data_IF_146029188001
#
_entry.id   IF_146029188001
#
_cell.length_a   1.000
_cell.length_b   1.000
_cell.length_c   1.000
_cell.angle_alpha   90.00
_cell.angle_beta   90.00
_cell.angle_gamma   90.00
#
_symmetry.space_group_name_H-M   'P 1'
#
loop_
_entity.id
_entity.type
_entity.pdbx_description
1 polymer ?
#
# COMPACT_ATOMS: atom_id res chain seq x y z
N UNK A 1 16.12 12.34 -16.65
CA UNK A 1 14.93 12.25 -16.05
C UNK A 1 15.87 11.64 -14.63
N UNK A 2 15.91 12.39 -13.76
CA UNK A 2 16.71 11.87 -12.24
C UNK A 2 15.86 10.56 -11.96
N UNK A 3 16.81 9.63 -11.00
CA UNK A 3 16.64 8.61 -10.27
C UNK A 3 15.54 8.87 -9.70
N UNK A 4 15.17 10.36 -9.06
CA UNK A 4 13.89 10.81 -8.10
C UNK A 4 12.58 10.76 -8.98
N UNK A 5 12.93 11.68 -9.88
CA UNK A 5 11.84 11.63 -11.25
C UNK A 5 11.34 10.05 -11.66
N UNK A 6 12.40 9.07 -12.06
CA UNK A 6 11.49 7.72 -12.31
C UNK A 6 11.44 6.91 -11.25
N UNK A 7 11.87 7.16 -9.99
CA UNK A 7 10.84 6.59 -8.68
C UNK A 7 9.62 7.15 -8.62
N UNK A 8 8.97 8.48 -9.06
CA UNK A 8 8.13 9.10 -8.56
C UNK A 8 6.89 8.22 -10.03
N UNK A 9 7.66 8.29 -11.42
CA UNK A 9 6.83 7.66 -12.64
C UNK A 9 6.29 5.90 -12.19
N UNK A 10 7.31 5.64 -11.28
CA UNK A 10 7.14 4.09 -11.41
C UNK A 10 6.07 3.85 -10.71
N UNK A 11 5.77 4.83 -9.20
CA UNK A 11 4.49 4.84 -8.42
C UNK A 11 3.24 5.25 -9.46
N UNK A 12 2.92 5.50 -10.48
CA UNK A 12 1.79 5.55 -11.49
C UNK A 12 1.24 4.63 -11.99
N UNK A 13 2.16 3.73 -12.15
CA UNK A 13 1.34 1.94 -12.85
C UNK A 13 0.52 1.66 -11.04
N UNK A 14 1.41 1.28 -10.07
CA UNK A 14 0.39 0.42 -9.35
C UNK A 14 -1.04 1.79 -8.40
N UNK A 15 -0.60 2.67 -8.42
CA UNK A 15 -2.35 3.79 -7.92
C UNK A 15 -2.92 3.58 -9.49
N UNK A 16 -2.43 3.36 -10.55
CA UNK A 16 -3.45 3.42 -11.67
C UNK A 16 -4.29 2.25 -11.56
N UNK A 17 -4.08 1.02 -11.45
CA UNK A 17 -4.53 -0.04 -11.60
C UNK A 17 -5.57 -0.84 -10.43
N UNK A 18 -4.54 0.43 -8.78
CA UNK A 18 -5.29 -0.19 -7.66
C UNK A 18 -6.47 0.76 -7.75
N UNK A 19 -6.68 1.85 -7.98
CA UNK A 19 -7.66 2.81 -8.27
C UNK A 19 -8.87 2.34 -9.10
N UNK A 20 -8.65 1.53 -10.68
CA UNK A 20 -8.89 1.30 -11.32
C UNK A 20 -9.88 -0.16 -10.83
N UNK A 21 -9.34 -0.84 -10.02
CA UNK A 21 -9.76 -1.92 -10.23
C UNK A 21 -10.68 -2.06 -8.56
N UNK A 22 -10.62 -1.29 -7.82
CA UNK A 22 -11.51 -1.06 -6.45
C UNK A 22 -12.89 -0.30 -6.76
N UNK A 23 -12.80 0.57 -8.64
CA UNK A 23 -13.88 1.42 -8.79
C UNK A 23 -15.18 0.42 -8.33
N UNK A 24 -14.88 -0.41 -8.68
CA UNK A 24 -15.91 -1.14 -9.89
C UNK A 24 -16.95 -2.10 -8.52
N UNK A 25 -16.15 -2.31 -7.34
CA UNK A 25 -15.96 -3.29 -6.07
C UNK A 25 -16.41 -2.34 -4.79
N UNK A 26 -17.67 -3.52 -4.32
CA UNK A 26 -18.46 -2.69 -2.93
C UNK A 26 -17.48 -3.33 -1.76
N UNK A 27 -17.85 -2.87 -0.43
CA UNK A 27 -17.40 -3.42 0.96
C UNK A 27 -17.60 -4.79 0.43
N UNK A 28 -19.11 -5.08 0.72
CA UNK A 28 -19.15 -6.48 0.78
C UNK A 28 -18.10 -7.71 -0.58
N UNK A 29 -17.75 -6.63 -1.77
CA UNK A 29 -16.81 -7.63 -2.58
C UNK A 29 -15.48 -7.62 -1.88
N UNK A 30 -15.04 -6.61 -1.17
CA UNK A 30 -13.61 -6.73 -0.66
C UNK A 30 -13.30 -7.62 0.79
N UNK A 31 -14.54 -7.90 1.51
CA UNK A 31 -14.25 -8.91 2.40
C UNK A 31 -14.58 -10.28 1.46
N UNK A 32 -14.78 -10.75 0.74
CA UNK A 32 -14.87 -11.90 -0.25
C UNK A 32 -13.71 -12.42 -0.40
N UNK A 33 -12.94 -13.73 0.03
CA UNK A 33 -12.16 -14.35 -0.19
C UNK A 33 -12.21 -15.64 -0.90
N UNK A 34 -11.28 -15.52 -2.15
CA UNK A 34 -11.36 -16.34 -3.01
C UNK A 34 -10.71 -17.94 -2.90
N UNK A 35 -10.43 -18.03 -1.81
CA UNK A 35 -9.77 -18.93 -1.60
C UNK A 35 -9.51 -19.11 -0.10
N UNK A 36 -9.84 -19.93 0.96
CA UNK A 36 -9.97 -19.87 2.61
C UNK A 36 -7.99 -19.20 2.60
N UNK A 37 -7.21 -19.13 2.51
CA UNK A 37 -6.10 -19.06 2.71
C UNK A 37 -5.29 -17.84 2.07
N UNK A 38 -6.57 -17.49 1.58
CA UNK A 38 -5.90 -15.35 0.82
C UNK A 38 -6.66 -14.85 2.33
N UNK A 39 -6.27 -13.81 2.77
CA UNK A 39 -6.76 -12.65 3.33
C UNK A 39 -7.56 -12.10 2.22
N UNK A 40 -8.63 -11.74 3.06
CA UNK A 40 -10.15 -10.32 2.20
C UNK A 40 -9.29 -9.62 2.08
N UNK A 41 -9.47 -8.73 0.79
CA UNK A 41 -8.99 -7.77 0.08
C UNK A 41 -8.58 -6.26 1.06
N UNK A 42 -9.76 -6.03 1.61
CA UNK A 42 -9.69 -5.36 2.29
C UNK A 42 -9.19 -5.10 3.50
N UNK A 43 -8.81 -6.21 4.34
CA UNK A 43 -7.65 -6.32 5.22
C UNK A 43 -6.21 -5.96 4.00
N UNK A 44 -6.33 -6.41 3.52
CA UNK A 44 -4.70 -6.24 2.41
C UNK A 44 -4.57 -5.13 1.99
N UNK A 45 -5.96 -3.93 1.57
CA UNK A 45 -5.98 -2.27 1.25
C UNK A 45 -5.41 -2.08 2.82
N UNK A 46 -5.75 -2.39 4.25
CA UNK A 46 -5.16 -1.69 5.06
C UNK A 46 -4.17 -2.03 5.63
N UNK A 47 -3.75 -3.17 5.10
CA UNK A 47 -2.00 -3.33 5.71
C UNK A 47 -1.28 -2.64 4.46
N UNK A 48 -1.60 -2.46 3.41
CA UNK A 48 -0.52 -1.97 2.53
C UNK A 48 -0.38 -0.36 3.08
N UNK A 49 -1.53 0.60 3.07
CA UNK A 49 -1.80 1.89 3.91
C UNK A 49 -0.84 1.86 5.03
N UNK A 50 -0.85 0.75 6.37
CA UNK A 50 -0.04 0.39 7.25
C UNK A 50 0.85 0.42 7.05
N UNK A 51 1.64 -0.22 6.41
CA UNK A 51 3.01 -0.63 5.77
C UNK A 51 3.88 0.62 5.04
N UNK A 52 3.33 0.95 4.11
CA UNK A 52 3.74 2.43 3.23
C UNK A 52 4.26 3.50 4.50
N UNK A 53 3.13 3.52 5.10
CA UNK A 53 3.31 4.49 6.45
C UNK A 53 4.39 4.12 7.24
N UNK A 54 4.23 2.67 7.91
CA UNK A 54 5.47 2.60 8.98
C UNK A 54 6.88 2.69 8.11
N UNK A 55 7.11 2.38 7.04
CA UNK A 55 8.63 1.79 6.33
C UNK A 55 8.68 3.71 5.91
N UNK A 56 7.86 4.36 5.32
CA UNK A 56 8.24 5.50 5.02
C UNK A 56 8.67 6.52 6.30
N UNK A 57 7.88 6.55 7.50
CA UNK A 57 8.48 6.97 8.89
C UNK A 57 9.89 6.06 9.22
N UNK A 58 10.38 5.59 8.78
CA UNK A 58 11.40 4.86 9.25
C UNK A 58 12.38 5.38 9.03
N UNK A 59 12.29 6.14 7.16
CA UNK A 59 13.34 6.50 6.73
C UNK A 59 13.93 8.17 7.25
N UNK A 60 13.03 8.34 8.34
CA UNK A 60 12.85 9.74 8.99
C UNK A 60 13.32 11.15 8.74
N UNK A 61 13.19 11.23 7.10
CA UNK A 61 13.14 12.75 6.14
C UNK A 61 11.82 13.78 6.34
N UNK A 62 10.60 13.07 6.62
CA UNK A 62 9.01 13.47 7.11
C UNK A 62 8.32 12.72 7.66
N UNK A 63 7.80 13.19 8.13
CA UNK A 63 6.67 12.77 9.14
C UNK A 63 5.51 12.07 8.09
N UNK A 64 4.94 11.08 7.46
CA UNK A 64 3.98 10.39 6.84
C UNK A 64 2.37 11.40 7.36
N UNK A 65 1.21 11.67 6.82
CA UNK A 65 0.47 11.73 7.37
C UNK A 65 -0.34 10.90 8.25
N UNK A 66 -0.76 11.20 9.06
CA UNK A 66 -0.93 10.53 10.61
C UNK A 66 -2.39 9.79 10.09
N UNK A 67 -2.31 8.32 10.71
CA UNK A 67 -3.63 7.43 10.24
C UNK A 67 -4.82 7.39 11.54
N UNK A 68 -6.04 7.07 10.81
CA UNK A 68 -6.60 7.36 11.96
C UNK A 68 -6.26 6.01 13.49
N UNK A 69 -7.19 6.96 14.56
CA UNK A 69 -6.91 6.50 15.74
C UNK A 69 -7.46 4.77 15.76
N UNK A 70 -6.08 4.08 16.11
CA UNK A 70 -6.49 2.32 16.31
C UNK A 70 -6.49 1.55 14.95
N UNK A 71 -5.99 2.57 13.60
CA UNK A 71 -5.78 1.81 12.43
C UNK A 71 -4.52 0.50 12.19
N UNK A 72 -3.60 1.29 12.73
CA UNK A 72 -2.59 -0.11 13.12
C UNK A 72 -3.28 -1.31 13.45
N UNK A 73 -4.11 -1.19 14.65
CA UNK A 73 -4.77 -2.71 15.56
C UNK A 73 -5.24 -3.48 14.53
N UNK A 74 -5.54 -3.23 13.44
CA UNK A 74 -6.93 -3.44 12.76
C UNK A 74 -6.49 -4.17 11.12
N UNK A 75 -5.11 -4.15 11.15
CA UNK A 75 -4.77 -5.02 9.64
C UNK A 75 -3.13 -5.79 9.98
N UNK A 76 -3.62 -6.29 11.13
CA UNK A 76 -2.40 -6.98 11.78
C UNK A 76 -2.34 -8.65 11.26
N UNK A 77 -1.34 -9.51 11.66
CA UNK A 77 -1.45 -10.91 11.18
C UNK A 77 -2.76 -11.34 11.91
N UNK A 78 -2.86 -10.88 13.28
CA UNK A 78 -3.82 -11.49 14.02
C UNK A 78 -5.27 -11.27 13.92
N UNK A 79 -5.35 -10.17 13.02
CA UNK A 79 -6.53 -9.89 12.68
C UNK A 79 -7.23 -10.29 11.69
N UNK A 80 -5.91 -10.80 10.40
CA UNK A 80 -6.04 -10.85 9.11
C UNK A 80 -7.29 -12.28 9.19
N UNK A 81 -7.69 -12.66 10.05
CA UNK A 81 -8.69 -14.17 10.35
C UNK A 81 -10.34 -13.34 10.33
N UNK A 82 -10.08 -12.10 10.92
CA UNK A 82 -11.43 -11.68 11.33
C UNK A 82 -12.32 -11.21 10.00
N UNK A 83 -13.38 -11.80 9.73
CA UNK A 83 -14.44 -11.76 8.44
C UNK A 83 -16.03 -11.19 9.07
N UNK A 84 -15.90 -10.18 9.92
CA UNK A 84 -16.73 -9.55 10.26
C UNK A 84 -16.71 -7.88 9.75
N UNK A 85 -17.42 -7.63 8.44
CA UNK A 85 -17.49 -6.47 8.00
C UNK A 85 -17.47 -5.10 8.64
N UNK A 86 -18.18 -5.21 9.95
CA UNK A 86 -18.03 -4.09 11.25
C UNK A 86 -16.70 -3.96 11.61
N UNK A 87 -15.99 -4.84 11.17
CA UNK A 87 -14.63 -4.56 12.18
C UNK A 87 -13.61 -3.57 11.39
N UNK A 88 -13.83 -3.45 9.98
CA UNK A 88 -12.91 -2.52 9.14
C UNK A 88 -13.71 -1.42 8.80
N UNK A 89 -12.93 -0.65 8.52
CA UNK A 89 -13.35 1.02 7.90
C UNK A 89 -13.99 0.98 6.44
N UNK A 90 -15.17 1.54 6.27
CA UNK A 90 -15.71 1.28 4.87
C UNK A 90 -14.27 1.63 3.42
N UNK A 91 -14.99 0.87 2.58
CA UNK A 91 -13.67 0.93 1.37
C UNK A 91 -13.66 2.57 1.27
N UNK A 92 -14.50 3.57 0.91
CA UNK A 92 -14.18 4.75 0.81
C UNK A 92 -13.10 5.69 1.75
N UNK A 93 -13.26 5.35 2.94
CA UNK A 93 -12.75 5.81 3.75
C UNK A 93 -10.64 4.79 3.34
N UNK A 94 -11.21 3.79 3.30
CA UNK A 94 -9.31 3.33 3.25
C UNK A 94 -9.33 3.78 1.88
N UNK A 95 -9.79 4.08 1.10
CA UNK A 95 -9.18 4.73 -0.32
C UNK A 95 -8.62 6.09 -0.17
N UNK A 96 -9.45 6.94 0.82
CA UNK A 96 -8.83 8.30 1.14
C UNK A 96 -7.88 8.09 1.87
N UNK A 97 -7.79 6.93 3.03
CA UNK A 97 -6.66 7.13 3.74
C UNK A 97 -5.22 6.68 2.83
N UNK A 98 -5.61 5.61 1.90
CA UNK A 98 -4.42 5.14 0.70
C UNK A 98 -4.31 6.52 0.13
N UNK A 99 -4.50 7.34 -0.41
CA UNK A 99 -4.52 8.15 -1.33
C UNK A 99 -3.57 9.30 -0.47
N UNK A 100 -4.16 9.40 0.93
CA UNK A 100 -3.07 10.69 1.42
C UNK A 100 -2.02 9.99 1.84
N UNK A 101 -1.94 9.02 2.08
CA UNK A 101 -0.23 8.06 2.18
C UNK A 101 0.76 8.25 0.83
N UNK A 102 -0.33 7.79 0.08
CA UNK A 102 0.40 8.07 -0.97
C UNK A 102 0.84 9.47 -1.58
N UNK A 103 0.24 10.64 -1.35
CA UNK A 103 0.87 11.96 -1.18
C UNK A 103 1.98 12.01 -0.56
N UNK A 104 1.91 11.79 0.38
CA UNK A 104 3.10 11.69 1.91
C UNK A 104 4.23 11.14 1.16
N UNK A 105 3.90 9.86 1.06
CA UNK A 105 5.08 9.31 0.36
C UNK A 105 5.95 9.72 -1.05
N UNK A 106 5.14 10.21 -1.92
CA UNK A 106 5.67 11.21 -2.97
C UNK A 106 6.46 12.96 -2.45
N UNK A 107 5.39 13.12 -1.79
CA UNK A 107 6.28 14.65 -0.62
C UNK A 107 7.52 14.07 -0.47
N UNK A 108 7.52 13.17 0.36
CA UNK A 108 8.89 12.43 0.64
C UNK A 108 10.07 12.65 -0.01
N UNK A 109 9.50 11.56 -1.35
CA UNK A 109 10.91 11.14 -2.57
C UNK A 109 11.02 13.00 -3.13
N UNK A 110 10.03 13.86 -3.07
CA UNK A 110 10.14 15.01 -3.61
C UNK A 110 11.25 15.86 -3.03
N UNK A 111 11.31 15.56 -1.60
CA UNK A 111 12.47 16.51 -0.83
C UNK A 111 13.91 15.54 -0.60
N UNK A 112 13.89 14.81 -1.92
CA UNK A 112 15.11 13.80 -1.12
C UNK A 112 16.30 14.32 -2.68
N UNK A 113 17.51 14.45 -1.98
CA UNK A 113 18.45 14.72 -3.12
C UNK A 113 19.11 13.35 -3.66
N UNK A 114 19.98 12.84 -4.85
CA UNK A 114 20.23 11.83 -5.15
C UNK A 114 21.48 11.41 -3.96
N UNK A 115 21.94 11.92 -3.23
CA UNK A 115 22.81 11.67 -2.32
C UNK A 115 21.98 11.02 -1.17
N UNK A 116 20.36 11.95 -0.49
CA UNK A 116 19.88 10.61 0.44
C UNK A 116 19.32 9.44 -0.38
N UNK A 117 18.92 9.86 -1.56
CA UNK A 117 18.76 8.43 -1.92
C UNK A 117 19.61 7.03 -2.17
N UNK A 118 20.54 7.68 -1.96
CA UNK A 118 21.98 6.60 -1.75
C UNK A 118 22.38 6.78 -0.39
N UNK A 119 21.96 7.00 0.52
CA UNK A 119 22.30 7.30 2.50
C UNK A 119 21.85 4.94 2.07
N UNK A 120 22.19 5.11 3.14
CA UNK A 120 21.92 3.15 3.82
C UNK A 120 20.54 3.46 4.02
N UNK A 121 20.01 2.28 3.67
CA UNK A 121 17.64 2.00 4.37
C UNK A 121 18.51 1.67 6.07
N UNK A 122 17.53 2.22 6.69
CA UNK A 122 17.78 1.83 7.99
C UNK A 122 16.96 0.57 8.22
N UNK A 123 18.04 -0.17 9.61
CA UNK A 123 18.32 -2.16 9.67
C UNK A 123 16.53 -2.22 9.95
N UNK A 124 15.38 -2.15 10.42
CA UNK A 124 14.11 -2.55 10.47
C UNK A 124 13.52 -2.35 9.06
N UNK A 125 14.12 -1.57 7.95
CA UNK A 125 13.49 -1.91 6.69
C UNK A 125 14.61 -2.49 5.26
N UNK A 126 15.43 -2.83 6.10
CA UNK A 126 16.87 -3.05 4.87
C UNK A 126 16.76 -4.43 4.29
N UNK A 127 15.81 -4.97 4.50
CA UNK A 127 15.09 -5.98 3.61
C UNK A 127 14.26 -5.70 1.98
N UNK A 128 14.25 -4.37 2.08
CA UNK A 128 13.90 -3.60 1.01
C UNK A 128 15.46 -3.47 -0.22
N UNK A 129 16.19 -3.57 0.61
CA UNK A 129 17.81 -3.32 0.26
C UNK A 129 18.16 -2.02 0.55
N UNK A 130 19.97 -2.22 0.16
CA UNK A 130 20.72 -1.41 0.73
C UNK A 130 20.67 0.01 1.10
N UNK A 131 19.55 0.95 -0.21
CA UNK A 131 19.96 2.16 -0.18
C UNK A 131 18.30 2.55 -0.09
N UNK A 132 18.41 3.95 0.19
CA UNK A 132 16.81 4.73 0.65
C UNK A 132 15.83 4.27 -0.77
N UNK A 133 16.78 4.51 -1.70
CA UNK A 133 16.01 4.92 -3.09
C UNK A 133 15.38 3.08 -3.62
N UNK A 134 15.66 2.05 -2.80
CA UNK A 134 15.80 0.35 -2.77
C UNK A 134 14.17 0.66 -2.09
N UNK A 135 14.03 1.37 -1.09
CA UNK A 135 12.66 1.30 -0.16
C UNK A 135 11.54 2.02 -1.10
N UNK A 136 11.47 3.23 -1.70
CA UNK A 136 10.73 3.21 -2.80
C UNK A 136 10.11 2.26 -3.97
N UNK A 137 11.10 1.95 -4.56
CA UNK A 137 11.08 0.45 -5.26
C UNK A 137 10.29 -0.28 -4.91
N UNK A 138 10.61 -0.67 -3.70
CA UNK A 138 10.35 -1.56 -2.76
C UNK A 138 8.96 -1.56 -2.79
N UNK A 139 8.34 -0.46 -2.21
CA UNK A 139 7.10 -0.51 -2.24
C UNK A 139 6.34 -0.30 -3.61
N UNK A 140 6.55 0.52 -4.68
CA UNK A 140 5.97 0.02 -5.88
C UNK A 140 5.84 -1.42 -6.25
N UNK A 141 7.03 -2.47 -6.04
CA UNK A 141 7.36 -3.79 -5.61
C UNK A 141 5.68 -4.44 -4.72
N UNK A 142 5.46 -3.86 -3.40
CA UNK A 142 4.82 -4.18 -2.54
C UNK A 142 3.34 -3.85 -2.78
N UNK A 143 3.05 -2.48 -3.59
CA UNK A 143 1.88 -2.64 -3.90
C UNK A 143 1.23 -3.41 -5.60
N UNK A 144 2.17 -3.79 -6.30
CA UNK A 144 1.71 -4.52 -7.85
C UNK A 144 2.08 -5.77 -7.35
N UNK A 145 2.56 -6.47 -5.87
CA UNK A 145 1.74 -7.61 -5.60
C UNK A 145 0.84 -7.94 -5.34
N UNK A 146 -0.09 -7.17 -4.34
CA UNK A 146 -1.02 -7.07 -4.22
C UNK A 146 -1.98 -6.97 -5.51
N UNK A 147 -2.27 -6.24 -6.03
CA UNK A 147 -2.79 -5.70 -6.98
C UNK A 147 -2.88 -6.92 -7.93
N UNK A 148 -1.73 -8.18 -8.02
CA UNK A 148 -2.19 -9.14 -8.51
C UNK A 148 -2.91 -10.30 -8.12
N UNK A 149 -3.01 -10.04 -6.38
CA UNK A 149 -4.05 -10.84 -5.53
C UNK A 149 -5.10 -10.49 -5.68
N UNK A 150 -5.35 -8.89 -5.94
CA UNK A 150 -6.78 -8.08 -6.03
C UNK A 150 -7.11 -8.80 -7.76
N UNK A 151 -6.29 -9.05 -8.52
CA UNK A 151 -7.12 -9.48 -9.94
C UNK A 151 -7.65 -10.77 -9.41
N UNK A 152 -7.09 -11.93 -8.32
CA UNK A 152 -7.62 -13.06 -8.14
C UNK A 152 -9.08 -13.26 -7.92
N UNK A 153 -9.45 -11.39 -6.49
CA UNK A 153 -10.30 -11.49 -6.84
C UNK A 153 -11.40 -11.17 -7.35
N UNK A 154 -10.80 -10.02 -8.41
CA UNK A 154 -11.96 -9.76 -9.06
C UNK A 154 -12.60 -11.07 -9.96
N UNK A 155 -11.49 -11.85 -10.66
CA UNK A 155 -11.54 -13.15 -11.80
C UNK A 155 -12.47 -13.77 -10.85
N UNK A 156 -13.07 -14.18 -9.45
CA UNK A 156 -13.59 -14.94 -8.72
C UNK A 156 -14.73 -14.37 -8.75
N UNK A 157 -14.89 -13.06 -8.58
CA UNK A 157 -16.15 -12.18 -8.66
C UNK A 157 -16.71 -12.17 -10.20
N UNK A 158 -15.89 -12.27 -11.47
CA UNK A 158 -16.48 -12.68 -12.79
C UNK A 158 -16.42 -10.76 -13.01
N UNK A 159 -15.66 -10.37 -12.33
CA UNK A 159 -15.12 -8.83 -12.93
C UNK A 159 -14.05 -8.72 -13.84
N UNK A 160 -13.95 -8.17 -14.88
CA UNK A 160 -12.78 -7.63 -15.59
C UNK A 160 -11.59 -7.43 -15.00
N UNK A 161 -10.52 -7.54 -15.57
CA UNK A 161 -8.73 -7.19 -15.64
C UNK A 161 -8.41 -6.50 -16.30
N UNK A 162 -9.18 -6.31 -18.21
CA UNK A 162 -8.59 -5.77 -18.98
C UNK A 162 -9.83 -6.02 -19.97
#
# INVERSE_FOLDING_TARGET
MTVQEHLKASFVLPDFMMEHYLMDLSDEDLMVRPLPVINHFKWQLGHLVQGEHSHMNELKFRPMPELPEGFAGLFTKETAKIDDPAFFPSKESLVETMTEQRKGTLQILDGLSESDLESETPEAIRYFGPKVGNVFSGEVIHWMLHVGQLTVLRKYLGKQTF
#
